data_IF_422243028809
#
_entry.id   IF_422243028809
#
_cell.length_a   1.000
_cell.length_b   1.000
_cell.length_c   1.000
_cell.angle_alpha   90.00
_cell.angle_beta   90.00
_cell.angle_gamma   90.00
#
_symmetry.space_group_name_H-M   'P 1'
#
loop_
_entity.id
_entity.type
_entity.pdbx_description
1 polymer ?
#
# COMPACT_ATOMS: atom_id res chain seq x y z
N UNK A 1 -14.35 34.42 10.90
CA UNK A 1 -14.76 34.55 9.73
C UNK A 1 -14.73 32.82 9.78
N UNK A 2 -15.82 32.08 9.15
CA UNK A 2 -16.06 30.61 8.93
C UNK A 2 -15.26 30.12 7.72
N UNK A 3 -14.19 29.02 8.55
CA UNK A 3 -13.28 28.32 7.63
C UNK A 3 -13.87 26.80 7.24
N UNK A 4 -14.82 27.04 6.77
CA UNK A 4 -15.89 26.11 6.03
C UNK A 4 -14.85 24.63 5.12
N UNK A 5 -14.12 24.71 5.36
CA UNK A 5 -13.28 24.43 3.96
C UNK A 5 -13.85 22.19 3.79
N UNK A 6 -14.24 22.16 3.15
CA UNK A 6 -14.56 20.68 2.76
C UNK A 6 -13.66 19.70 2.45
N UNK A 7 -13.35 18.97 3.38
CA UNK A 7 -12.24 17.72 2.98
C UNK A 7 -12.43 17.38 1.49
N UNK A 8 -11.16 17.84 0.21
CA UNK A 8 -10.83 16.92 -0.84
C UNK A 8 -10.62 15.84 -0.64
N UNK A 9 -11.94 14.92 -0.96
CA UNK A 9 -12.12 13.34 -1.21
C UNK A 9 -11.49 12.72 -2.53
N UNK A 10 -10.26 12.57 -2.19
CA UNK A 10 -9.57 12.16 -3.55
C UNK A 10 -8.61 11.23 -3.50
N UNK A 11 -8.24 10.08 -4.06
CA UNK A 11 -7.52 9.18 -3.81
C UNK A 11 -6.23 9.82 -5.04
N UNK A 12 -4.92 9.57 -3.78
CA UNK A 12 -4.13 10.16 -4.31
C UNK A 12 -2.98 9.24 -5.42
N UNK A 13 -2.51 9.23 -6.04
CA UNK A 13 -1.50 8.25 -7.31
C UNK A 13 -1.02 7.16 -5.71
N UNK A 14 -0.10 7.97 -4.66
CA UNK A 14 -0.06 6.78 -3.72
C UNK A 14 -1.21 5.83 -2.94
N UNK A 15 -2.01 6.36 -2.60
CA UNK A 15 -3.07 5.65 -2.39
C UNK A 15 -3.88 4.51 -3.62
N UNK A 16 -3.90 4.99 -4.96
CA UNK A 16 -3.89 3.74 -6.11
C UNK A 16 -3.49 2.94 -5.85
N UNK A 17 -1.48 3.33 -5.79
CA UNK A 17 -0.46 2.47 -5.64
C UNK A 17 -0.45 1.52 -4.19
N UNK A 18 -1.04 2.21 -3.28
CA UNK A 18 -1.11 1.26 -2.31
C UNK A 18 -2.41 -0.03 -2.30
N UNK A 19 -3.64 0.53 -2.80
CA UNK A 19 -4.51 -0.44 -3.39
C UNK A 19 -4.46 -1.32 -4.14
N UNK A 20 -3.42 -1.66 -5.03
CA UNK A 20 -3.14 -2.61 -6.25
C UNK A 20 -2.43 -3.30 -5.31
N UNK A 21 -1.25 -3.27 -4.53
CA UNK A 21 -0.54 -3.93 -4.27
C UNK A 21 -1.30 -4.84 -2.84
N UNK A 22 -2.24 -3.82 -2.44
CA UNK A 22 -3.27 -4.95 -1.05
C UNK A 22 -3.63 -5.57 -1.78
N UNK A 23 -4.27 -5.96 -3.10
CA UNK A 23 -5.06 -6.71 -3.91
C UNK A 23 -4.73 -7.72 -4.34
N UNK A 24 -2.68 -7.84 -4.76
CA UNK A 24 -1.85 -8.46 -5.01
C UNK A 24 -1.67 -9.82 -3.85
N UNK A 25 -1.62 -9.18 -2.72
CA UNK A 25 -1.41 -9.79 -1.47
C UNK A 25 -2.55 -10.64 -1.69
N UNK A 26 -3.68 -9.72 -1.36
CA UNK A 26 -5.00 -10.69 -0.87
C UNK A 26 -5.28 -11.67 -1.86
N UNK A 27 -4.99 -11.26 -3.38
CA UNK A 27 -5.18 -12.62 -4.13
C UNK A 27 -3.86 -13.67 -4.13
N UNK A 28 -2.87 -13.59 -3.39
CA UNK A 28 -1.85 -14.49 -3.26
C UNK A 28 -0.79 -14.40 -4.18
N UNK A 29 -1.10 -13.17 -4.95
CA UNK A 29 0.40 -13.04 -5.98
C UNK A 29 1.87 -12.84 -5.15
N UNK A 30 1.48 -12.26 -3.90
CA UNK A 30 2.92 -12.27 -3.06
C UNK A 30 2.73 -12.80 -1.72
N UNK A 31 3.42 -13.85 -1.60
CA UNK A 31 3.05 -14.60 -0.42
C UNK A 31 4.09 -14.34 0.97
N UNK A 32 3.55 -14.22 2.33
CA UNK A 32 4.52 -14.28 3.82
C UNK A 32 5.87 -14.28 2.96
N UNK A 33 6.63 -13.23 3.77
CA UNK A 33 7.79 -13.61 3.72
C UNK A 33 8.49 -13.06 2.08
N UNK A 34 8.11 -13.52 1.74
CA UNK A 34 8.51 -12.88 0.15
C UNK A 34 8.65 -11.50 -0.80
N UNK A 35 9.76 -11.15 -1.31
CA UNK A 35 10.38 -10.25 -1.64
C UNK A 35 8.91 -9.37 -3.10
N UNK A 36 8.80 -8.42 -2.75
CA UNK A 36 8.43 -7.25 -3.60
C UNK A 36 9.11 -6.86 -5.03
N UNK A 37 8.68 -6.91 -5.72
CA UNK A 37 9.23 -6.22 -6.80
C UNK A 37 10.36 -5.13 -6.70
N UNK A 38 10.81 -4.64 -7.62
CA UNK A 38 11.64 -3.54 -6.87
C UNK A 38 11.21 -2.26 -7.15
N UNK A 39 11.18 -0.94 -6.13
CA UNK A 39 10.62 0.33 -6.62
C UNK A 39 10.67 1.08 -8.28
N UNK A 40 11.31 0.17 -8.65
CA UNK A 40 12.09 0.24 -10.26
C UNK A 40 10.64 -0.19 -11.13
N UNK A 41 10.79 -1.86 -11.07
CA UNK A 41 10.53 -2.80 -11.74
C UNK A 41 8.45 -2.31 -11.68
N UNK A 42 7.86 -1.80 -9.98
CA UNK A 42 6.66 -1.06 -9.76
C UNK A 42 6.19 -0.45 -10.57
N UNK A 43 7.51 0.69 -10.55
CA UNK A 43 7.03 2.64 -11.19
C UNK A 43 6.74 1.81 -12.67
N UNK A 44 7.94 1.14 -13.09
CA UNK A 44 7.40 0.59 -14.71
C UNK A 44 6.51 0.20 -14.97
N UNK A 45 5.76 -1.24 -14.05
CA UNK A 45 5.01 -2.09 -14.57
C UNK A 45 3.61 -0.70 -14.67
N UNK A 46 3.53 0.01 -13.29
CA UNK A 46 2.28 0.71 -12.95
C UNK A 46 2.50 1.96 -14.00
N UNK A 47 4.15 2.51 -14.41
CA UNK A 47 3.71 3.39 -15.17
C UNK A 47 3.59 4.86 -14.44
N UNK A 48 3.87 4.99 -12.94
CA UNK A 48 4.26 6.07 -12.24
C UNK A 48 5.35 6.05 -12.23
N UNK A 49 5.84 7.45 -11.15
CA UNK A 49 6.86 7.63 -10.73
C UNK A 49 7.62 6.99 -9.86
N UNK A 50 9.02 6.74 -9.73
CA UNK A 50 9.29 6.44 -8.32
C UNK A 50 9.35 6.25 -6.94
N UNK A 51 9.51 7.94 -7.03
CA UNK A 51 8.69 9.37 -5.91
C UNK A 51 7.53 8.34 -5.31
N UNK A 52 6.56 8.24 -6.48
CA UNK A 52 5.12 7.91 -6.06
C UNK A 52 4.92 6.61 -5.58
N UNK A 53 5.90 5.40 -5.57
CA UNK A 53 5.78 3.76 -5.17
C UNK A 53 6.78 4.01 -4.23
N UNK A 54 7.90 5.09 -3.70
CA UNK A 54 8.29 5.30 -2.41
C UNK A 54 7.58 5.45 -1.07
N UNK A 55 6.63 6.80 -1.23
CA UNK A 55 5.52 6.62 -0.88
C UNK A 55 4.42 5.63 -0.60
N UNK A 56 4.00 5.13 -1.30
CA UNK A 56 3.06 3.99 -1.22
C UNK A 56 3.85 2.74 -0.54
N UNK A 57 4.97 2.68 -0.72
CA UNK A 57 5.66 1.67 0.19
C UNK A 57 6.08 2.54 1.85
N UNK A 58 6.11 3.44 2.33
CA UNK A 58 6.15 4.30 2.98
C UNK A 58 4.71 3.90 3.99
N UNK A 59 3.84 4.32 3.15
CA UNK A 59 2.12 3.40 3.72
C UNK A 59 2.34 2.57 4.06
N UNK A 60 3.04 1.11 3.33
CA UNK A 60 2.20 0.10 3.26
C UNK A 60 3.52 -0.52 4.63
N UNK A 61 4.80 -0.21 4.61
CA UNK A 61 5.33 -0.13 5.96
C UNK A 61 4.62 0.45 7.40
N UNK A 62 4.12 1.53 7.31
CA UNK A 62 3.57 2.10 8.54
C UNK A 62 2.57 0.82 8.90
N UNK A 63 1.86 0.65 8.29
CA UNK A 63 0.44 -0.14 7.95
C UNK A 63 0.92 -1.62 8.92
N UNK A 64 2.23 -2.02 8.44
CA UNK A 64 2.90 -3.16 9.40
C UNK A 64 2.48 -4.34 8.02
N UNK A 65 2.71 -4.40 6.95
CA UNK A 65 2.41 -5.03 5.98
C UNK A 65 3.47 -5.34 4.98
N UNK A 66 4.57 -4.53 5.28
CA UNK A 66 5.87 -4.77 4.39
C UNK A 66 7.36 -4.61 5.24
N UNK A 67 8.10 -5.17 5.32
CA UNK A 67 9.57 -5.04 5.95
C UNK A 67 10.25 -4.25 4.99
N UNK A 68 10.87 -3.11 5.09
CA UNK A 68 11.93 -2.45 4.22
C UNK A 68 13.67 -3.10 4.88
N UNK A 69 13.78 -3.64 4.05
CA UNK A 69 15.66 -4.48 4.35
C UNK A 69 16.46 -3.51 3.69
N UNK A 70 17.14 -2.35 4.30
CA UNK A 70 18.08 -1.27 3.84
C UNK A 70 19.10 -2.35 2.80
N UNK A 71 19.34 -1.82 1.50
CA UNK A 71 20.50 -2.74 1.14
C UNK A 71 19.96 -3.81 0.64
N UNK A 72 18.68 -4.21 0.82
CA UNK A 72 18.49 -5.83 0.20
C UNK A 72 17.08 -5.72 -0.86
N UNK A 73 16.09 -5.07 0.05
CA UNK A 73 14.85 -4.87 -1.03
C UNK A 73 13.45 -4.80 0.25
N UNK A 74 12.25 -5.22 -0.17
CA UNK A 74 11.19 -5.06 0.71
C UNK A 74 10.24 -6.31 0.42
N UNK A 75 9.99 -7.06 1.59
CA UNK A 75 9.19 -7.99 2.26
C UNK A 75 7.89 -8.30 2.33
N UNK A 76 6.71 -8.59 1.74
CA UNK A 76 5.79 -8.67 2.69
C UNK A 76 5.75 -9.60 4.01
N UNK A 77 5.53 -9.05 5.37
CA UNK A 77 5.87 -9.18 6.22
C UNK A 77 5.18 -10.80 6.80
N UNK A 78 6.26 -11.54 7.04
CA UNK A 78 5.77 -13.27 7.55
C UNK A 78 4.56 -12.87 8.27
N UNK A 79 4.22 -12.10 9.43
CA UNK A 79 3.23 -12.25 10.04
C UNK A 79 1.83 -11.37 9.70
N UNK A 80 2.05 -11.20 8.70
CA UNK A 80 0.45 -10.66 8.03
C UNK A 80 -0.41 -10.91 7.95
N UNK A 81 -0.28 -12.56 8.00
CA UNK A 81 -1.84 -13.56 7.95
C UNK A 81 -2.29 -13.40 9.54
N UNK A 82 -1.10 -13.00 10.93
CA UNK A 82 -1.63 -12.85 12.45
C UNK A 82 -1.81 -11.26 12.68
N UNK A 83 -1.38 -10.65 11.66
CA UNK A 83 -2.04 -8.94 11.90
C UNK A 83 -3.30 -9.10 10.99
N UNK A 84 -3.81 -10.01 10.24
CA UNK A 84 -4.93 -10.44 10.27
C UNK A 84 -5.95 -9.54 9.32
N UNK A 85 -6.75 -10.50 9.53
CA UNK A 85 -7.96 -9.98 8.20
C UNK A 85 -8.28 -8.73 9.06
N UNK A 86 -8.54 -8.07 10.37
CA UNK A 86 -8.84 -7.10 10.43
C UNK A 86 -8.07 -5.92 9.95
N UNK A 87 -7.10 -5.67 9.83
CA UNK A 87 -6.58 -4.54 9.47
C UNK A 87 -6.22 -4.63 8.04
N UNK A 88 -6.19 -5.79 7.40
CA UNK A 88 -6.66 -5.85 6.16
C UNK A 88 -7.85 -5.65 5.65
N UNK A 89 -8.81 -5.98 5.99
CA UNK A 89 -10.39 -5.25 5.99
C UNK A 89 -10.19 -3.70 6.22
N UNK A 90 -10.10 -3.10 7.36
CA UNK A 90 -10.04 -2.14 7.95
C UNK A 90 -9.07 -0.98 6.60
N UNK A 91 -8.49 -1.42 6.09
CA UNK A 91 -7.33 -0.60 4.91
C UNK A 91 -8.67 -0.88 3.77
N UNK A 92 -9.14 -1.83 3.69
CA UNK A 92 -9.92 -1.83 2.15
C UNK A 92 -10.96 -0.96 2.54
N UNK A 93 -11.65 -0.90 3.57
CA UNK A 93 -12.97 -0.46 3.85
C UNK A 93 -12.78 0.96 3.88
N UNK A 94 -11.22 1.34 4.48
CA UNK A 94 -11.20 2.81 4.75
C UNK A 94 -10.71 3.25 2.83
N UNK A 95 -10.23 2.08 1.74
CA UNK A 95 -10.12 2.91 0.74
C UNK A 95 -11.16 2.87 0.05
N UNK A 96 -11.81 1.76 0.45
CA UNK A 96 -13.27 1.85 -0.68
C UNK A 96 -14.48 2.18 -0.43
N UNK A 97 -14.16 2.90 1.24
CA UNK A 97 -15.79 3.83 1.78
C UNK A 97 -15.27 5.01 1.52
N UNK A 98 -14.59 5.28 1.04
CA UNK A 98 -13.97 6.91 0.90
C UNK A 98 -14.83 7.53 -0.32
N UNK A 99 -15.32 6.55 -0.97
CA UNK A 99 -16.09 7.02 -2.25
C UNK A 99 -17.35 7.35 -2.22
N UNK A 100 -18.12 7.13 -1.13
CA UNK A 100 -19.72 7.99 -0.90
C UNK A 100 -19.20 9.19 -0.45
#
# INVERSE_FOLDING_TARGET
MNLNFKQIKKSTLSDSIVQQIIEMISAGNILPGERLPSERDLAEALSVSRPSIREAMRSLHALGLIEIRTGDGTYLNENIGQLSDFRVKNIFKKLYTKID
#
